data_IF_059892953908
#
_entry.id   IF_059892953908
#
_cell.length_a   1.000
_cell.length_b   1.000
_cell.length_c   1.000
_cell.angle_alpha   90.00
_cell.angle_beta   90.00
_cell.angle_gamma   90.00
#
_symmetry.space_group_name_H-M   'P 1'
#
loop_
_entity.id
_entity.type
_entity.pdbx_description
1 polymer ?
#
# COMPACT_ATOMS: atom_id res chain seq x y z
N UNK A 1 -17.96 6.99 13.26
CA UNK A 1 -17.12 7.52 14.45
C UNK A 1 -16.14 7.30 13.66
N UNK A 2 -14.45 8.47 13.80
CA UNK A 2 -13.47 8.76 13.09
C UNK A 2 -12.50 7.51 13.61
N UNK A 3 -12.06 6.74 12.74
CA UNK A 3 -10.90 5.59 13.17
C UNK A 3 -9.79 5.93 13.46
N UNK A 4 -9.43 7.33 13.52
CA UNK A 4 -8.04 7.69 14.13
C UNK A 4 -8.55 8.29 15.48
N UNK A 5 -9.60 8.69 15.79
CA UNK A 5 -9.99 8.60 17.59
C UNK A 5 -9.40 7.74 18.54
N UNK A 6 -8.58 7.91 19.53
CA UNK A 6 -8.42 6.35 20.65
C UNK A 6 -8.75 5.44 21.06
N UNK A 7 -10.07 6.36 21.13
CA UNK A 7 -10.98 5.42 22.07
C UNK A 7 -11.92 4.71 20.81
N UNK A 8 -12.02 5.10 19.53
CA UNK A 8 -12.75 3.75 18.30
C UNK A 8 -12.32 2.63 18.52
N UNK A 9 -10.83 2.13 18.07
CA UNK A 9 -10.53 1.13 18.39
C UNK A 9 -11.38 0.40 19.31
N UNK A 10 -10.69 0.19 20.59
CA UNK A 10 -11.33 -0.29 21.82
C UNK A 10 -13.03 -0.57 21.79
N UNK A 11 -13.51 0.67 21.52
CA UNK A 11 -15.19 0.57 21.39
C UNK A 11 -15.76 -0.32 20.58
N UNK A 12 -14.97 -0.25 18.72
CA UNK A 12 -15.53 -1.01 17.85
C UNK A 12 -14.88 -2.65 18.19
N UNK A 13 -13.72 -2.79 18.50
CA UNK A 13 -13.33 -3.99 18.86
C UNK A 13 -14.26 -5.06 20.17
N UNK A 14 -14.90 -4.25 20.90
CA UNK A 14 -15.42 -4.45 22.35
C UNK A 14 -16.99 -4.66 21.73
N UNK A 15 -17.36 -3.84 20.89
CA UNK A 15 -18.80 -4.35 20.21
C UNK A 15 -19.26 -4.87 19.25
N UNK A 16 -18.13 -5.37 18.56
CA UNK A 16 -17.88 -6.15 16.83
C UNK A 16 -17.41 -7.34 17.46
N UNK A 17 -16.52 -7.52 17.93
CA UNK A 17 -15.44 -8.56 18.72
C UNK A 17 -14.88 -9.45 17.23
N UNK A 18 -14.54 -8.84 16.69
CA UNK A 18 -13.60 -9.55 15.15
C UNK A 18 -13.19 -10.46 15.69
N UNK A 19 -12.53 -11.79 14.43
CA UNK A 19 -11.99 -12.62 14.76
C UNK A 19 -10.55 -11.76 14.25
N UNK A 20 -10.71 -10.88 13.43
CA UNK A 20 -8.90 -10.34 12.71
C UNK A 20 -9.30 -8.89 12.20
N UNK A 21 -8.59 -8.09 12.36
CA UNK A 21 -8.56 -7.06 12.13
C UNK A 21 -7.79 -6.50 11.33
N UNK A 22 -7.60 -5.86 10.08
CA UNK A 22 -6.83 -5.34 9.43
C UNK A 22 -6.78 -3.44 9.24
N UNK A 23 -5.98 -3.29 10.31
CA UNK A 23 -5.59 -1.80 10.36
C UNK A 23 -4.78 -1.35 8.62
N UNK A 24 -5.97 -0.16 7.89
CA UNK A 24 -4.52 -0.04 6.97
C UNK A 24 -4.91 1.78 6.86
N UNK A 25 -3.82 2.14 7.80
CA UNK A 25 -3.88 3.54 7.67
C UNK A 25 -3.50 4.12 6.80
N UNK A 26 -2.57 5.60 6.80
CA UNK A 26 -2.08 6.14 5.49
C UNK A 26 -0.67 5.81 5.41
N UNK A 27 -0.16 4.87 5.69
CA UNK A 27 1.20 4.14 5.34
C UNK A 27 0.69 2.60 4.11
N UNK A 28 -0.65 2.07 4.33
CA UNK A 28 -1.26 1.70 3.18
C UNK A 28 -1.44 2.19 1.58
N UNK A 29 -1.22 3.39 1.65
CA UNK A 29 -1.45 4.31 0.32
C UNK A 29 -0.42 4.05 0.15
N UNK A 30 0.36 3.84 -1.40
CA UNK A 30 0.94 3.72 -2.08
C UNK A 30 1.52 5.72 -2.75
N UNK A 31 2.93 5.41 -2.05
CA UNK A 31 3.35 6.89 -2.64
C UNK A 31 3.56 7.11 -4.38
N UNK A 32 3.33 6.01 -4.84
CA UNK A 32 2.84 6.28 -6.21
C UNK A 32 1.71 7.36 -6.98
N UNK A 33 0.69 6.82 -5.92
CA UNK A 33 -0.96 7.83 -6.47
C UNK A 33 -0.53 9.00 -6.19
N UNK A 34 -1.67 9.51 -7.60
CA UNK A 34 -1.04 10.87 -8.10
C UNK A 34 -2.57 11.62 -7.87
N UNK A 35 -3.21 12.31 -6.96
CA UNK A 35 -1.70 12.99 -6.09
C UNK A 35 -1.49 12.22 -5.37
N UNK A 36 -0.39 12.81 -4.85
CA UNK A 36 0.99 11.92 -3.51
C UNK A 36 -0.28 11.73 -2.08
N UNK A 37 -0.28 10.73 -1.75
CA UNK A 37 -1.24 10.60 -0.38
C UNK A 37 -0.64 11.64 0.66
N UNK A 38 -1.32 11.66 1.63
CA UNK A 38 -0.86 12.73 2.74
C UNK A 38 0.42 11.77 3.34
N UNK A 39 1.09 12.51 4.29
CA UNK A 39 2.24 12.41 4.59
C UNK A 39 1.88 11.55 6.45
N UNK A 40 2.43 10.46 6.46
CA UNK A 40 2.38 10.25 8.00
C UNK A 40 2.65 10.97 9.00
N UNK A 41 1.67 10.94 9.69
CA UNK A 41 1.71 11.96 11.11
C UNK A 41 2.55 11.38 12.44
N UNK A 42 2.61 12.16 13.20
CA UNK A 42 2.90 11.24 14.68
C UNK A 42 2.32 11.13 15.33
N UNK A 43 0.69 11.17 15.23
CA UNK A 43 -0.11 11.12 15.67
C UNK A 43 -0.64 9.24 15.08
N UNK A 44 -0.55 8.78 14.34
CA UNK A 44 -0.58 7.75 13.66
C UNK A 44 0.42 6.48 14.37
N UNK A 45 1.05 6.95 14.95
CA UNK A 45 1.53 5.81 15.68
C UNK A 45 1.00 5.67 17.23
N UNK A 46 0.56 6.50 17.52
CA UNK A 46 -0.39 6.68 18.80
C UNK A 46 -1.67 5.73 18.51
N UNK A 47 -2.51 6.19 17.34
CA UNK A 47 -3.43 5.22 16.51
C UNK A 47 -3.31 3.97 16.49
N UNK A 48 -1.76 3.64 15.43
CA UNK A 48 -1.77 2.00 15.39
C UNK A 48 -1.67 1.49 17.09
N UNK A 49 -0.71 2.07 17.41
CA UNK A 49 -0.36 1.74 19.03
C UNK A 49 -2.05 1.25 20.27
N UNK A 50 -2.99 1.98 19.44
CA UNK A 50 -4.43 1.65 20.03
C UNK A 50 -4.75 0.54 19.42
N UNK A 51 -5.07 0.55 18.34
CA UNK A 51 -5.35 -0.61 17.30
C UNK A 51 -4.97 -2.03 17.97
N UNK A 52 -3.84 -1.66 17.83
CA UNK A 52 -2.89 -3.33 18.84
C UNK A 52 -3.45 -3.68 19.80
N UNK A 53 -3.40 -2.80 20.71
CA UNK A 53 -3.92 -2.90 21.95
C UNK A 53 -5.17 -3.49 22.70
N UNK A 54 -6.27 -2.55 21.66
CA UNK A 54 -7.37 -3.40 21.39
C UNK A 54 -7.40 -4.67 21.25
N UNK A 55 -6.97 -5.31 20.01
CA UNK A 55 -6.91 -5.84 19.33
C UNK A 55 -6.41 -7.18 20.26
N UNK A 56 -5.16 -7.06 21.01
CA UNK A 56 -4.37 -7.55 22.22
C UNK A 56 -5.44 -8.08 23.18
N UNK A 57 -6.24 -6.97 24.15
CA UNK A 57 -7.06 -6.79 24.96
C UNK A 57 -8.10 -7.96 24.87
N UNK A 58 -8.95 -8.04 23.39
CA UNK A 58 -9.66 -8.52 22.83
C UNK A 58 -9.35 -10.11 22.50
N UNK A 59 -8.61 -10.31 22.35
CA UNK A 59 -7.29 -11.67 21.87
C UNK A 59 -8.38 -11.64 20.31
N UNK A 60 -8.38 -10.52 19.59
CA UNK A 60 -7.95 -10.79 18.22
C UNK A 60 -6.95 -11.07 17.37
N UNK A 61 -6.96 -11.32 16.31
CA UNK A 61 -5.65 -11.17 15.63
C UNK A 61 -5.64 -10.17 14.67
N UNK A 62 -4.10 -9.48 14.61
CA UNK A 62 -4.21 -7.70 14.36
C UNK A 62 -3.18 -8.37 12.85
N UNK A 63 -3.42 -7.81 11.98
CA UNK A 63 -2.69 -7.65 10.50
C UNK A 63 -2.28 -5.83 9.97
N UNK A 64 -0.97 -5.39 10.39
CA UNK A 64 -0.74 -3.76 9.86
C UNK A 64 -0.71 -3.75 8.45
N UNK A 65 -0.86 -3.03 7.86
CA UNK A 65 -0.65 -2.43 6.18
C UNK A 65 0.55 -1.29 6.79
N UNK A 66 1.95 -2.07 6.60
CA UNK A 66 2.94 -0.01 6.63
C UNK A 66 3.72 -0.30 4.41
N UNK A 67 4.45 0.57 4.76
CA UNK A 67 4.98 0.78 3.15
C UNK A 67 6.15 0.44 3.12
N UNK A 68 6.45 0.16 1.85
CA UNK A 68 7.84 0.28 0.93
C UNK A 68 8.72 1.49 0.92
N UNK A 69 8.02 2.53 1.32
CA UNK A 69 8.51 3.69 1.48
C UNK A 69 9.32 4.11 2.71
N UNK A 70 9.30 3.19 3.63
CA UNK A 70 10.70 3.89 4.89
C UNK A 70 11.81 2.93 4.18
N UNK A 71 12.50 2.69 3.11
CA UNK A 71 13.12 2.46 2.36
C UNK A 71 13.57 3.65 1.28
N UNK A 72 15.12 3.60 1.14
CA UNK A 72 15.59 4.11 -0.15
C UNK A 72 16.53 3.24 -0.37
N UNK A 73 17.31 3.83 -1.61
CA UNK A 73 18.39 3.21 -2.42
C UNK A 73 19.52 3.64 -1.02
N UNK A 74 20.88 2.88 -1.91
CA UNK A 74 21.71 2.31 -3.02
C UNK A 74 21.49 1.20 -2.99
N UNK A 75 20.49 0.02 -2.54
CA UNK A 75 19.92 -1.38 -2.68
C UNK A 75 19.00 -1.65 -3.68
N UNK A 76 19.12 -2.83 -4.99
CA UNK A 76 17.76 -2.31 -5.31
C UNK A 76 16.79 -3.11 -4.91
N UNK A 77 17.02 -4.44 -3.78
CA UNK A 77 15.57 -4.85 -3.17
C UNK A 77 16.29 -5.40 -1.88
N UNK A 78 15.28 -4.86 -0.85
CA UNK A 78 15.57 -4.42 0.13
C UNK A 78 14.51 -5.71 1.21
N UNK A 79 15.63 -5.95 2.50
CA UNK A 79 14.78 -7.57 2.99
C UNK A 79 14.16 -7.08 4.43
N UNK A 80 13.36 -7.80 5.21
CA UNK A 80 12.76 -7.37 6.47
C UNK A 80 13.89 -6.54 7.46
N UNK A 81 14.68 -7.89 7.10
CA UNK A 81 15.85 -7.25 8.30
C UNK A 81 16.88 -6.55 7.58
N UNK A 82 16.62 -5.65 6.61
CA UNK A 82 17.25 -4.40 6.16
C UNK A 82 17.50 -3.23 6.81
N UNK A 83 18.74 -2.74 6.96
CA UNK A 83 18.77 -1.26 7.33
C UNK A 83 18.62 -0.05 6.52
N UNK A 84 18.95 -0.09 5.49
CA UNK A 84 18.92 0.93 4.62
C UNK A 84 17.29 1.86 4.24
N UNK A 85 16.93 2.19 5.32
CA UNK A 85 16.27 3.03 5.67
C UNK A 85 16.47 4.18 5.26
N UNK A 86 14.71 4.95 4.51
CA UNK A 86 15.22 6.81 4.33
C UNK A 86 14.94 7.06 5.55
N UNK A 87 15.86 8.11 5.13
CA UNK A 87 16.64 9.25 6.93
C UNK A 87 14.96 9.92 6.70
N UNK A 88 14.47 10.25 6.01
CA UNK A 88 13.58 11.49 5.90
C UNK A 88 12.27 11.13 7.24
N UNK A 89 12.09 12.04 7.83
CA UNK A 89 10.92 12.04 8.91
C UNK A 89 9.53 11.07 8.75
N UNK A 90 8.78 11.66 7.25
CA UNK A 90 8.11 10.24 7.37
C UNK A 90 8.14 9.26 7.37
N UNK A 91 9.46 8.54 6.72
CA UNK A 91 9.59 7.21 6.95
C UNK A 91 10.31 6.76 7.98
N UNK A 92 11.03 7.53 9.14
CA UNK A 92 11.15 7.86 10.43
C UNK A 92 9.85 7.36 11.78
N UNK A 93 8.58 8.09 10.59
CA UNK A 93 7.61 7.80 11.78
C UNK A 93 6.60 6.54 11.12
N UNK A 94 6.92 6.25 9.76
CA UNK A 94 6.80 4.52 9.49
C UNK A 94 7.32 4.02 10.35
N UNK A 95 8.90 4.13 10.77
CA UNK A 95 9.27 2.98 11.33
C UNK A 95 8.97 3.54 13.58
N UNK A 96 8.66 4.29 13.31
CA UNK A 96 7.83 4.50 14.86
C UNK A 96 6.23 3.63 15.34
N UNK A 97 5.84 3.88 14.19
CA UNK A 97 4.32 2.75 13.47
C UNK A 97 4.70 2.06 14.00
N UNK A 98 5.78 1.08 13.37
CA UNK A 98 6.15 -0.77 13.09
C UNK A 98 6.50 -1.10 14.58
N UNK A 99 7.09 -0.22 15.04
CA UNK A 99 7.80 -0.59 16.15
C UNK A 99 6.97 -0.62 17.12
N UNK A 100 5.82 1.05 17.45
CA UNK A 100 4.52 0.53 18.61
C UNK A 100 3.85 -0.50 18.62
N UNK A 101 3.51 -0.74 17.37
CA UNK A 101 2.41 -2.18 17.17
C UNK A 101 3.13 -3.56 17.37
N UNK A 102 4.47 -3.78 17.12
CA UNK A 102 5.26 -4.70 17.96
C UNK A 102 5.22 -4.68 18.96
N UNK A 103 5.54 -3.76 19.69
CA UNK A 103 6.13 -3.56 20.94
C UNK A 103 4.60 -4.08 22.22
N UNK A 104 3.34 -3.01 21.52
CA UNK A 104 2.33 -3.14 22.27
C UNK A 104 1.43 -4.93 21.67
N UNK A 105 1.25 -5.35 20.67
CA UNK A 105 1.08 -6.72 20.17
C UNK A 105 2.28 -7.53 19.32
N UNK A 106 3.35 -8.12 20.21
CA UNK A 106 3.79 -9.16 19.21
C UNK A 106 3.76 -10.27 18.49
N UNK A 107 1.50 -10.16 18.64
CA UNK A 107 1.66 -11.07 17.72
C UNK A 107 0.91 -10.24 16.52
N UNK A 108 1.05 -9.46 16.07
CA UNK A 108 0.59 -8.84 15.01
C UNK A 108 1.47 -9.43 13.51
N UNK A 109 0.58 -9.33 12.65
CA UNK A 109 1.07 -9.75 11.25
C UNK A 109 1.22 -8.65 10.49
N UNK A 110 3.05 -7.69 10.53
CA UNK A 110 2.95 -6.81 9.90
C UNK A 110 3.31 -6.83 8.70
N UNK A 111 2.71 -6.15 7.60
CA UNK A 111 3.36 -6.45 6.10
C UNK A 111 3.85 -4.73 5.65
N UNK A 112 4.97 -5.03 4.58
CA UNK A 112 5.57 -4.03 3.98
C UNK A 112 5.17 -4.05 2.76
N UNK A 113 4.33 -3.01 2.20
CA UNK A 113 3.98 -3.20 0.76
C UNK A 113 3.78 -1.95 -0.27
N UNK A 114 3.96 -2.08 -1.64
CA UNK A 114 3.46 -1.11 -2.66
C UNK A 114 2.01 -1.47 -3.27
N UNK A 115 1.11 -0.93 -3.00
CA UNK A 115 -0.89 -1.79 -3.47
C UNK A 115 -0.86 -0.30 -4.50
N UNK A 116 -1.25 -1.21 -5.87
CA UNK A 116 -2.19 -0.43 -6.53
C UNK A 116 -3.32 -0.91 -6.91
N UNK A 117 -4.58 -0.32 -7.54
CA UNK A 117 -5.72 -0.45 -7.89
C UNK A 117 -6.56 0.22 -8.11
N UNK A 118 -7.75 0.20 -8.40
CA UNK A 118 -8.57 1.67 -8.59
C UNK A 118 -9.23 1.74 -7.40
N UNK A 119 -9.61 3.44 -7.70
CA UNK A 119 -9.74 3.84 -6.12
C UNK A 119 -11.48 3.53 -6.13
N UNK A 120 -11.47 3.04 -4.32
CA UNK A 120 -12.95 3.31 -4.76
C UNK A 120 -14.00 4.69 -4.41
N UNK A 121 -13.34 5.72 -4.36
CA UNK A 121 -13.89 6.92 -4.98
C UNK A 121 -13.49 7.22 -5.79
N UNK A 122 -15.03 7.66 -6.85
CA UNK A 122 -14.70 7.84 -8.33
C UNK A 122 -14.48 9.36 -8.37
N UNK A 123 -14.49 10.45 -7.14
CA UNK A 123 -13.85 11.84 -7.27
C UNK A 123 -12.65 12.09 -6.86
N UNK A 124 -12.12 10.72 -6.50
CA UNK A 124 -10.57 10.90 -5.88
C UNK A 124 -9.08 9.61 -6.53
N UNK A 125 -9.19 10.13 -7.95
CA UNK A 125 -8.20 9.24 -8.93
C UNK A 125 -7.19 8.62 -8.04
N UNK A 126 -7.45 7.09 -8.14
CA UNK A 126 -5.49 6.80 -7.57
C UNK A 126 -4.77 6.83 -8.88
N UNK A 127 -3.79 6.34 -9.02
CA UNK A 127 -2.39 6.39 -9.61
C UNK A 127 -3.08 5.49 -11.42
N UNK A 128 -3.88 4.80 -11.25
CA UNK A 128 -4.38 3.69 -12.37
C UNK A 128 -5.44 4.77 -13.05
N UNK A 129 -6.50 5.49 -12.50
CA UNK A 129 -7.59 6.16 -12.90
C UNK A 129 -6.63 7.41 -13.49
N UNK A 130 -6.26 8.09 -12.77
CA UNK A 130 -5.16 9.49 -13.07
C UNK A 130 -3.81 9.06 -14.95
N UNK A 131 -3.61 7.88 -14.62
CA UNK A 131 -2.77 7.12 -16.04
C UNK A 131 -3.77 7.17 -17.58
N UNK A 132 -4.85 6.44 -17.03
CA UNK A 132 -5.75 6.08 -18.00
C UNK A 132 -6.60 7.11 -18.69
N UNK A 133 -7.00 8.33 -17.49
CA UNK A 133 -7.92 9.40 -18.16
C UNK A 133 -6.69 10.30 -18.94
N UNK A 134 -6.04 10.32 -18.44
CA UNK A 134 -4.47 11.60 -19.03
C UNK A 134 -4.45 10.40 -20.13
N UNK A 135 -4.12 9.19 -20.79
CA UNK A 135 -3.96 8.82 -22.01
C UNK A 135 -5.20 8.77 -22.93
N UNK A 136 -6.29 8.77 -22.44
CA UNK A 136 -7.69 8.62 -22.88
C UNK A 136 -8.11 10.44 -23.33
N UNK A 137 -7.86 10.99 -22.71
CA UNK A 137 -8.03 12.34 -23.10
C UNK A 137 -6.60 13.32 -23.65
N UNK A 138 -5.79 12.42 -24.11
CA UNK A 138 -4.07 12.56 -25.02
C UNK A 138 -3.83 13.67 -24.16
N UNK A 139 -3.69 13.84 -22.59
CA UNK A 139 -3.21 14.76 -21.41
C UNK A 139 -1.90 14.71 -21.89
N UNK A 140 -0.82 15.27 -21.73
CA UNK A 140 0.47 14.99 -21.36
C UNK A 140 1.21 13.93 -19.95
N UNK A 141 1.32 13.51 -19.92
CA UNK A 141 1.98 13.08 -18.42
C UNK A 141 3.49 12.38 -18.45
N UNK A 142 4.13 12.81 -17.75
CA UNK A 142 5.64 12.94 -17.36
C UNK A 142 5.32 12.02 -15.82
N UNK A 143 6.47 10.90 -15.79
CA UNK A 143 6.33 10.07 -14.99
C UNK A 143 7.60 9.72 -14.58
N UNK A 144 8.31 9.56 -13.35
CA UNK A 144 9.49 9.03 -12.93
C UNK A 144 9.81 7.97 -13.52
N UNK A 145 11.24 7.51 -13.72
CA UNK A 145 11.97 6.55 -14.29
C UNK A 145 12.82 6.04 -13.37
N UNK A 146 12.98 6.83 -12.55
CA UNK A 146 14.41 6.57 -11.53
C UNK A 146 13.75 5.66 -10.58
N UNK A 147 13.11 5.87 -9.51
CA UNK A 147 12.49 5.36 -8.47
C UNK A 147 11.71 3.98 -8.83
N UNK A 148 11.64 2.93 -7.99
CA UNK A 148 11.43 1.58 -8.34
C UNK A 148 10.42 1.06 -7.10
N UNK A 149 10.13 0.29 -7.26
CA UNK A 149 9.18 -0.63 -6.11
C UNK A 149 8.85 -1.97 -7.22
N UNK A 150 7.58 -2.72 -5.74
CA UNK A 150 7.85 -3.99 -6.48
C UNK A 150 6.10 -4.16 -6.04
N UNK A 151 5.26 -3.51 -7.06
CA UNK A 151 4.02 -3.16 -6.80
C UNK A 151 2.49 -4.41 -6.95
N UNK A 152 1.96 -4.44 -6.31
CA UNK A 152 1.24 -5.40 -6.42
C UNK A 152 -0.56 -5.36 -6.42
N UNK A 153 -1.07 -5.79 -6.60
CA UNK A 153 -2.43 -5.47 -7.57
C UNK A 153 -3.26 -5.86 -6.07
N UNK A 154 -3.99 -4.77 -5.59
CA UNK A 154 -5.04 -4.56 -4.56
C UNK A 154 -6.05 -5.67 -3.56
N UNK A 155 -5.90 -7.05 -5.14
CA UNK A 155 -7.04 -7.61 -4.79
C UNK A 155 -5.65 -8.71 -4.93
N UNK A 156 -5.01 -9.00 -4.84
CA UNK A 156 -3.45 -9.96 -5.33
C UNK A 156 -3.21 -9.43 -4.05
N UNK A 157 -2.73 -8.64 -3.51
CA UNK A 157 -2.48 -8.09 -1.94
C UNK A 157 -3.65 -8.77 -0.66
N UNK A 158 -4.91 -8.79 -1.15
CA UNK A 158 -5.50 -9.05 -0.24
C UNK A 158 -5.72 -10.28 -0.05
N UNK A 159 -5.84 -11.41 -1.37
CA UNK A 159 -5.72 -13.20 -1.43
C UNK A 159 -4.65 -13.48 -0.46
N UNK A 160 -3.10 -12.86 -0.87
CA UNK A 160 -2.03 -13.02 -0.17
C UNK A 160 -2.01 -12.56 1.34
N UNK A 161 -2.69 -11.70 1.81
CA UNK A 161 -2.60 -11.37 3.21
C UNK A 161 -3.70 -12.50 3.71
N UNK A 162 -4.74 -12.77 3.16
CA UNK A 162 -5.90 -14.04 3.92
C UNK A 162 -5.09 -15.11 4.26
N UNK A 163 -4.51 -15.65 3.13
CA UNK A 163 -3.32 -16.93 3.10
C UNK A 163 -2.39 -17.20 4.44
N UNK A 164 -1.97 -15.65 4.63
CA UNK A 164 -0.90 -15.01 5.74
C UNK A 164 -1.85 -15.18 7.18
N UNK A 165 -2.65 -14.62 7.03
CA UNK A 165 -3.75 -14.67 8.16
C UNK A 165 -4.06 -16.19 8.39
N UNK A 166 -4.63 -16.79 7.51
CA UNK A 166 -5.13 -18.56 7.72
C UNK A 166 -3.70 -19.27 8.08
N UNK A 167 -2.80 -18.99 8.00
CA UNK A 167 -1.21 -19.76 8.23
C UNK A 167 -0.96 -19.34 9.67
N UNK A 168 -1.76 -18.00 10.34
CA UNK A 168 -1.08 -17.56 11.57
C UNK A 168 0.34 -17.25 11.09
N UNK A 169 0.26 -16.21 10.04
CA UNK A 169 1.78 -15.92 10.32
C UNK A 169 1.65 -14.98 11.47
N UNK A 170 3.20 -14.23 12.21
CA UNK A 170 3.28 -13.27 12.76
C UNK A 170 4.85 -12.77 12.31
N UNK A 171 4.55 -11.15 13.11
CA UNK A 171 5.95 -10.37 12.63
C UNK A 171 5.85 -9.81 11.40
N UNK A 172 7.00 -9.47 10.89
CA UNK A 172 7.14 -8.30 9.75
C UNK A 172 7.55 -9.85 8.73
N UNK A 173 6.88 -8.78 7.39
CA UNK A 173 6.85 -9.85 6.29
C UNK A 173 7.12 -8.88 5.04
N UNK A 174 7.48 -8.64 3.85
CA UNK A 174 7.70 -8.00 2.82
C UNK A 174 6.41 -8.75 2.18
N UNK A 175 5.31 -8.21 1.66
CA UNK A 175 4.22 -8.39 0.97
C UNK A 175 3.85 -7.79 -0.48
N UNK A 176 4.55 -7.66 -1.27
CA UNK A 176 5.01 -7.09 -2.89
C UNK A 176 4.87 -8.00 -3.79
N UNK A 177 4.75 -7.37 -4.64
CA UNK A 177 4.82 -7.98 -6.39
C UNK A 177 5.95 -8.89 -6.43
N UNK A 178 6.12 -9.73 -7.49
CA UNK A 178 7.17 -11.04 -7.83
C UNK A 178 8.63 -9.51 -8.47
N UNK A 179 7.90 -8.25 -9.17
CA UNK A 179 8.63 -7.74 -10.52
C UNK A 179 8.77 -6.38 -9.63
N UNK A 180 10.11 -6.07 -9.79
CA UNK A 180 10.71 -4.64 -9.82
C UNK A 180 10.17 -3.69 -10.79
N UNK A 181 9.59 -2.44 -10.90
CA UNK A 181 9.11 -1.52 -12.04
C UNK A 181 9.65 -0.34 -11.07
N UNK A 182 9.47 0.65 -11.97
CA UNK A 182 9.56 2.29 -11.78
C UNK A 182 8.16 3.02 -12.73
N UNK A 183 7.23 3.75 -12.37
CA UNK A 183 6.33 4.62 -12.19
C UNK A 183 6.29 4.55 -14.34
N UNK A 184 6.87 5.41 -14.66
CA UNK A 184 7.05 5.07 -16.30
C UNK A 184 6.50 4.30 -17.19
N UNK A 185 7.59 3.16 -16.25
CA UNK A 185 7.47 1.51 -17.36
C UNK A 185 5.65 1.02 -16.62
N UNK A 186 5.42 1.47 -15.63
CA UNK A 186 4.28 0.62 -15.01
C UNK A 186 2.81 1.46 -15.94
N UNK A 187 3.05 2.54 -15.87
CA UNK A 187 2.12 3.19 -17.21
C UNK A 187 2.41 2.93 -18.65
N UNK A 188 3.41 2.38 -19.27
CA UNK A 188 3.26 1.92 -20.70
C UNK A 188 3.10 0.45 -20.25
N UNK A 189 3.14 -0.62 -19.40
CA UNK A 189 2.72 -1.34 -19.28
C UNK A 189 0.66 -1.87 -19.01
N UNK A 190 0.25 -0.61 -18.47
CA UNK A 190 -0.61 -0.20 -17.69
C UNK A 190 -1.54 -0.11 -19.49
N UNK A 191 -1.02 0.97 -20.06
CA UNK A 191 -1.67 1.41 -21.55
C UNK A 191 -1.29 0.21 -22.42
N UNK A 192 -0.11 -0.67 -22.79
CA UNK A 192 -0.40 -1.82 -23.40
C UNK A 192 -1.69 -2.87 -23.30
N UNK A 193 -1.64 -2.81 -22.07
CA UNK A 193 -2.80 -3.87 -21.78
C UNK A 193 -4.55 -3.29 -21.70
N UNK A 194 -4.31 -2.04 -21.87
CA UNK A 194 -5.26 -1.35 -21.97
C UNK A 194 -6.22 -0.94 -23.63
N UNK A 195 -4.59 -1.25 -24.33
CA UNK A 195 -4.80 -0.68 -25.56
C UNK A 195 -4.77 1.02 -26.01
N UNK A 196 -4.34 1.54 -25.33
CA UNK A 196 -4.16 3.05 -25.46
C UNK A 196 -3.12 3.10 -26.40
N UNK A 197 -2.79 4.31 -26.93
CA UNK A 197 -1.73 5.07 -26.79
C UNK A 197 -0.58 5.58 -26.31
N UNK A 198 0.82 5.87 -26.51
CA UNK A 198 1.48 6.24 -25.78
C UNK A 198 2.16 7.44 -25.83
N UNK A 199 1.70 7.66 -26.47
CA UNK A 199 2.13 9.13 -27.55
C UNK A 199 2.49 10.15 -26.33
N UNK A 200 1.99 10.70 -25.37
CA UNK A 200 1.54 11.24 -24.22
C UNK A 200 2.81 11.38 -23.25
N UNK A 201 2.95 9.90 -23.00
CA UNK A 201 3.63 9.64 -21.78
C UNK A 201 5.49 9.52 -21.89
N UNK A 202 5.82 10.71 -21.29
CA UNK A 202 6.89 10.73 -21.00
C UNK A 202 7.69 10.41 -19.68
N UNK A 203 8.81 9.94 -19.92
CA UNK A 203 9.82 9.91 -18.89
C UNK A 203 10.77 11.25 -18.05
N UNK A 204 10.68 11.29 -16.80
CA UNK A 204 11.71 12.38 -16.36
C UNK A 204 12.17 11.12 -15.43
N UNK A 205 13.75 11.86 -15.20
CA UNK A 205 14.82 11.39 -14.01
C UNK A 205 14.68 12.47 -12.66
N UNK A 206 14.14 11.88 -11.94
CA UNK A 206 14.39 12.49 -10.79
C UNK A 206 16.28 12.78 -10.37
N UNK A 207 16.39 13.74 -10.01
CA UNK A 207 17.88 13.86 -9.78
C UNK A 207 18.63 13.12 -8.39
N UNK A 208 19.74 12.54 -8.67
CA UNK A 208 20.47 11.59 -7.41
C UNK A 208 20.20 12.16 -6.12
N UNK A 209 20.11 13.58 -5.77
CA UNK A 209 20.50 14.07 -4.60
C UNK A 209 18.77 14.12 -3.66
N UNK A 210 17.64 14.04 -4.58
CA UNK A 210 16.34 13.57 -4.00
C UNK A 210 16.21 12.47 -4.77
N UNK A 211 16.58 11.39 -4.99
CA UNK A 211 16.14 9.73 -4.31
C UNK A 211 16.21 9.44 -3.28
N UNK A 212 16.84 10.37 -2.39
CA UNK A 212 16.94 9.74 -0.92
C UNK A 212 15.68 10.17 -0.21
N UNK A 213 14.89 10.99 -0.61
CA UNK A 213 13.78 11.65 0.14
C UNK A 213 12.57 10.52 0.12
N UNK A 214 11.53 10.77 0.73
CA UNK A 214 10.48 10.06 1.10
C UNK A 214 9.38 9.75 -0.43
N UNK A 215 10.25 8.34 -0.54
CA UNK A 215 9.19 7.40 -1.59
C UNK A 215 9.66 8.12 -3.21
N UNK A 216 10.46 8.03 -3.35
CA UNK A 216 11.16 8.99 -4.39
C UNK A 216 12.47 8.39 -4.53
N UNK A 217 12.85 6.95 -3.90
CA UNK A 217 14.10 5.73 -4.47
C UNK A 217 13.80 4.95 -4.71
N UNK A 218 14.83 4.02 -4.60
CA UNK A 218 14.45 2.58 -5.08
C UNK A 218 13.99 2.17 -3.07
N UNK A 219 12.90 1.49 -3.20
CA UNK A 219 12.06 0.74 -2.16
C UNK A 219 11.88 -0.87 -2.58
N UNK A 220 12.05 -0.95 -3.64
CA UNK A 220 11.63 -2.46 -3.93
C UNK A 220 12.01 -3.83 -2.91
N UNK A 221 10.81 -4.47 -2.68
CA UNK A 221 11.00 -5.34 -1.66
C UNK A 221 11.46 -6.68 -2.01
N UNK A 222 11.85 -7.36 -0.95
CA UNK A 222 12.52 -8.88 -1.24
C UNK A 222 11.63 -9.72 -0.14
N UNK A 223 10.53 -10.50 -1.61
CA UNK A 223 9.38 -11.42 -0.86
C UNK A 223 9.74 -12.64 -0.66
N UNK A 224 11.00 -13.05 -0.53
CA UNK A 224 11.42 -14.06 -0.52
C UNK A 224 10.68 -14.96 0.76
N UNK A 225 10.54 -14.17 1.98
CA UNK A 225 10.20 -14.95 3.09
C UNK A 225 8.95 -15.22 3.28
N UNK A 226 7.86 -14.42 2.60
CA UNK A 226 6.29 -14.54 2.69
C UNK A 226 6.34 -16.05 1.18
N UNK A 227 6.52 -15.84 0.31
CA UNK A 227 6.81 -16.79 -0.86
C UNK A 227 7.15 -18.45 -0.25
N UNK A 228 8.76 -18.28 1.26
CA UNK A 228 8.78 -19.68 1.34
C UNK A 228 7.64 -19.58 2.49
N UNK A 229 7.20 -19.07 3.39
CA UNK A 229 6.16 -19.33 4.56
C UNK A 229 4.89 -19.75 3.77
N UNK A 230 4.18 -19.09 2.77
CA UNK A 230 2.98 -19.55 2.20
C UNK A 230 3.64 -20.89 1.18
N UNK A 231 4.60 -21.10 1.13
CA UNK A 231 4.37 -22.05 -0.56
C UNK A 231 4.49 -21.85 -1.67
N UNK A 232 4.55 -20.01 -2.06
CA UNK A 232 3.86 -19.82 -3.44
C UNK A 232 4.55 -19.02 -3.86
N UNK A 233 4.03 -18.73 -5.14
CA UNK A 233 4.97 -17.45 -6.44
C UNK A 233 4.36 -16.13 -5.51
N UNK A 234 4.67 -14.93 -5.87
CA UNK A 234 3.65 -13.74 -6.02
C UNK A 234 3.74 -13.35 -7.33
N UNK A 235 2.14 -12.37 -7.84
CA UNK A 235 2.52 -12.48 -8.94
C UNK A 235 3.20 -11.41 -9.90
N UNK A 236 3.92 -11.69 -10.68
CA UNK A 236 4.65 -10.83 -11.97
C UNK A 236 3.24 -9.50 -12.64
N UNK A 237 4.27 -8.51 -13.12
CA UNK A 237 3.02 -7.03 -12.67
C UNK A 237 2.15 -7.16 -14.07
N UNK A 238 2.90 -8.01 -15.08
CA UNK A 238 1.60 -8.21 -16.43
C UNK A 238 0.22 -8.97 -15.74
N UNK A 239 0.25 -9.65 -15.09
CA UNK A 239 -0.27 -11.01 -14.24
C UNK A 239 -1.73 -10.02 -13.30
N UNK A 240 -1.21 -9.15 -12.90
CA UNK A 240 -1.70 -8.18 -12.19
C UNK A 240 -2.88 -6.92 -12.71
N UNK A 241 -2.14 -6.77 -13.61
CA UNK A 241 -2.06 -5.35 -15.49
C UNK A 241 -3.68 -6.31 -15.89
N UNK A 242 -3.53 -7.59 -16.15
CA UNK A 242 -4.51 -8.39 -16.70
C UNK A 242 -5.77 -8.28 -15.54
N UNK A 243 -5.74 -8.90 -14.62
CA UNK A 243 -6.71 -8.81 -13.20
C UNK A 243 -7.51 -7.17 -13.27
N UNK A 244 -6.49 -6.48 -13.51
CA UNK A 244 -6.95 -5.04 -13.11
C UNK A 244 -7.71 -4.62 -14.65
N UNK A 245 -7.42 -5.42 -15.80
CA UNK A 245 -8.45 -4.83 -16.80
C UNK A 245 -9.86 -5.75 -16.61
N UNK A 246 -9.44 -6.90 -16.47
CA UNK A 246 -10.99 -7.77 -16.47
C UNK A 246 -11.77 -7.10 -15.14
N UNK A 247 -11.39 -6.36 -14.24
CA UNK A 247 -11.94 -5.85 -12.91
C UNK A 247 -13.11 -4.43 -13.65
N UNK A 248 -11.74 -4.17 -14.82
CA UNK A 248 -12.91 -3.23 -14.92
C UNK A 248 -13.41 -3.26 -16.40
N UNK A 249 -13.83 -4.82 -17.24
CA UNK A 249 -14.43 -4.60 -17.96
C UNK A 249 -15.93 -5.72 -16.91
N UNK A 250 -15.68 -6.14 -15.88
CA UNK A 250 -16.60 -6.87 -15.40
C UNK A 250 -17.57 -5.91 -14.66
N UNK A 251 -17.70 -4.93 -14.54
CA UNK A 251 -18.10 -4.11 -13.31
C UNK A 251 -17.44 -4.03 -11.93
N UNK A 252 -16.63 -4.53 -11.53
CA UNK A 252 -15.87 -4.82 -10.59
C UNK A 252 -15.96 -3.83 -9.84
N UNK A 253 -15.70 -2.51 -10.37
CA UNK A 253 -15.43 -1.01 -9.92
C UNK A 253 -17.01 -0.83 -8.68
N UNK A 254 -18.18 -1.36 -9.53
CA UNK A 254 -19.14 -0.43 -9.43
C UNK A 254 -19.65 -1.23 -7.43
N UNK A 255 -18.40 -2.12 -7.25
CA UNK A 255 -18.37 -2.68 -5.71
C UNK A 255 -18.07 -1.40 -4.97
N UNK A 256 -17.56 -0.82 -5.25
CA UNK A 256 -16.93 0.19 -4.35
C UNK A 256 -18.27 0.94 -4.12
N UNK A 257 -19.01 1.89 -4.92
CA UNK A 257 -19.57 2.86 -5.05
C UNK A 257 -20.91 2.32 -3.99
N UNK A 258 -21.21 1.23 -3.54
CA UNK A 258 -22.17 0.44 -2.72
C UNK A 258 -21.70 1.00 -1.22
N UNK A 259 -20.77 1.05 -0.77
CA UNK A 259 -20.57 1.07 0.40
C UNK A 259 -20.62 2.68 1.00
N UNK A 260 -21.33 3.23 1.64
CA UNK A 260 -21.48 4.60 2.33
C UNK A 260 -19.89 4.21 3.38
N UNK A 261 -19.60 6.20 2.31
CA UNK A 261 -18.23 6.98 2.94
C UNK A 261 -18.88 7.30 3.91
N UNK A 262 -18.98 6.98 5.25
CA UNK A 262 -20.08 8.17 6.21
C UNK A 262 -18.68 9.14 6.52
N UNK A 263 -18.91 10.17 5.54
CA UNK A 263 -18.17 11.43 6.14
C UNK A 263 -19.22 11.77 7.07
N UNK A 264 -18.28 12.09 8.47
CA UNK A 264 -19.14 12.67 9.48
C UNK A 264 -19.21 14.44 9.41
N UNK A 265 -20.90 14.57 8.88
CA UNK A 265 -21.97 15.60 9.13
C UNK A 265 -21.53 16.82 10.14
N UNK A 266 -20.72 17.70 9.45
CA UNK A 266 -20.86 18.58 10.54
C UNK A 266 -22.32 18.89 11.17
N UNK A 267 -22.40 18.61 12.63
CA UNK A 267 -23.60 19.10 13.17
C UNK A 267 -22.92 20.91 13.88
N UNK A 268 -23.57 21.48 13.83
CA UNK A 268 -23.57 22.93 14.16
C UNK A 268 -24.11 22.74 15.79
#
# INVERSE_FOLDING_TARGET
>A
CDPDSLDAARHWVAMERPQWIVHCGTPAESVWNLPPPPLPKPESVIVAGTWARAAQEFNCELSVVSSDAIFTGPWMFHRENGTCYCDSTPARILRLIEKEVCDVNPQTLLVRTNVFGFSPDAGEPGLVETILNALRDEVPLALDCMRHATPILATDFADVLERAYQQRLRGLYHLAGGERINPFRFACLLADQFGLSMSTLSAIETPFEERREYGTGESSLQTRRIRKALEMPLPLIREGLSRLYEQHMSGYRDRFGGVPQTVPEKVA
#
